data_IF_661909697912
#
_entry.id   IF_661909697912
#
_cell.length_a   1.000
_cell.length_b   1.000
_cell.length_c   1.000
_cell.angle_alpha   90.00
_cell.angle_beta   90.00
_cell.angle_gamma   90.00
#
_symmetry.space_group_name_H-M   'P 1'
#
loop_
_entity.id
_entity.type
_entity.pdbx_description
1 polymer ?
#
# COMPACT_ATOMS: atom_id res chain seq x y z
N UNK A 1 4.71 -5.25 -7.96
CA UNK A 1 3.77 -4.92 -8.72
C UNK A 1 2.86 -3.66 -7.88
N UNK A 2 3.15 -2.40 -8.48
CA UNK A 2 2.35 -1.52 -7.72
C UNK A 2 1.19 -0.97 -8.47
N UNK A 3 -0.25 -0.72 -7.33
CA UNK A 3 -1.20 -0.62 -7.95
C UNK A 3 -1.44 0.68 -8.93
N UNK A 4 -0.64 1.91 -8.62
CA UNK A 4 -0.74 2.24 -9.68
C UNK A 4 0.17 2.27 -11.58
N UNK A 5 0.76 0.71 -11.19
CA UNK A 5 0.66 0.04 -12.95
C UNK A 5 -0.26 -0.65 -13.56
N UNK A 6 -0.94 -1.14 -12.58
CA UNK A 6 -2.65 -1.82 -12.89
C UNK A 6 -2.93 -0.93 -13.15
N UNK A 7 -3.41 -0.12 -12.88
CA UNK A 7 -4.64 1.17 -12.91
C UNK A 7 -4.09 1.71 -14.01
N UNK A 8 -2.58 2.13 -14.32
CA UNK A 8 -2.67 2.80 -15.65
C UNK A 8 -2.93 1.91 -16.96
N UNK A 9 -2.72 0.68 -16.92
CA UNK A 9 -3.05 -0.60 -18.15
C UNK A 9 -4.73 -0.36 -17.71
N UNK A 10 -5.76 -0.34 -17.03
CA UNK A 10 -6.75 -0.54 -17.47
C UNK A 10 -7.45 1.39 -17.74
N UNK A 11 -6.31 2.52 -17.51
CA UNK A 11 -6.78 3.76 -17.74
C UNK A 11 -6.54 3.89 -19.27
N UNK A 12 -4.95 3.55 -19.89
CA UNK A 12 -5.05 3.37 -21.28
C UNK A 12 -5.53 2.52 -22.04
N UNK A 13 -6.22 1.39 -21.50
CA UNK A 13 -7.62 0.63 -22.04
C UNK A 13 -8.68 1.79 -22.70
N UNK A 14 -9.09 2.29 -21.39
CA UNK A 14 -10.19 3.31 -21.34
C UNK A 14 -9.99 4.06 -22.48
N UNK A 15 -9.37 4.65 -22.47
CA UNK A 15 -8.38 5.90 -23.06
C UNK A 15 -7.97 5.90 -24.58
N UNK A 16 -8.86 5.20 -25.58
CA UNK A 16 -8.81 5.35 -27.05
C UNK A 16 -8.95 6.86 -27.43
N UNK A 17 -7.86 7.40 -28.17
CA UNK A 17 -8.25 8.51 -28.73
C UNK A 17 -10.22 9.33 -29.11
N UNK A 18 -10.22 9.77 -28.63
CA UNK A 18 -11.30 10.92 -28.86
C UNK A 18 -12.41 10.96 -30.42
N UNK A 19 -12.80 9.96 -30.64
CA UNK A 19 -13.43 9.66 -31.99
C UNK A 19 -14.56 8.96 -32.43
N UNK A 20 -15.25 8.50 -31.58
CA UNK A 20 -16.72 7.71 -30.72
C UNK A 20 -17.36 7.22 -30.01
N UNK A 21 -18.59 8.08 -29.92
CA UNK A 21 -18.86 7.78 -28.46
C UNK A 21 -19.55 6.37 -28.77
N UNK A 22 -18.68 5.48 -27.86
CA UNK A 22 -19.35 4.50 -27.38
C UNK A 22 -17.86 4.29 -26.30
N UNK A 23 -18.58 4.39 -25.08
CA UNK A 23 -17.58 4.19 -24.02
C UNK A 23 -17.65 2.80 -23.69
N UNK A 24 -16.81 1.86 -23.85
CA UNK A 24 -17.29 0.24 -23.80
C UNK A 24 -17.49 0.01 -22.37
N UNK A 25 -18.78 -0.11 -21.32
CA UNK A 25 -18.77 -0.94 -19.89
C UNK A 25 -18.00 -1.82 -19.89
N UNK A 26 -16.89 -1.95 -18.85
CA UNK A 26 -16.16 -3.22 -18.53
C UNK A 26 -17.18 -3.73 -18.56
N UNK A 27 -16.37 -5.57 -19.51
CA UNK A 27 -17.38 -6.68 -19.33
C UNK A 27 -17.38 -7.20 -18.16
N UNK A 28 -18.54 -8.03 -17.64
CA UNK A 28 -18.48 -8.99 -16.48
C UNK A 28 -17.18 -9.80 -16.21
N UNK A 29 -16.62 -9.86 -17.30
CA UNK A 29 -15.28 -10.96 -17.67
C UNK A 29 -13.94 -9.70 -16.97
N UNK A 30 -13.75 -8.73 -17.39
CA UNK A 30 -12.98 -7.75 -17.18
C UNK A 30 -13.25 -7.10 -15.62
N UNK A 31 -14.39 -6.76 -15.02
CA UNK A 31 -14.77 -6.78 -13.68
C UNK A 31 -14.04 -7.95 -12.88
N UNK A 32 -14.48 -9.27 -13.09
CA UNK A 32 -13.90 -10.12 -12.59
C UNK A 32 -12.46 -10.18 -12.01
N UNK A 33 -11.74 -9.92 -13.66
CA UNK A 33 -10.14 -10.13 -13.27
C UNK A 33 -9.81 -8.71 -12.54
N UNK A 34 -9.99 -7.69 -12.70
CA UNK A 34 -10.31 -6.66 -11.67
C UNK A 34 -9.92 -6.82 -10.45
N UNK A 35 -11.37 -7.50 -9.46
CA UNK A 35 -11.43 -8.15 -8.30
C UNK A 35 -10.31 -8.96 -8.00
N UNK A 36 -10.35 -9.97 -8.70
CA UNK A 36 -8.69 -11.16 -8.33
C UNK A 36 -7.37 -10.30 -8.71
N UNK A 37 -7.32 -9.37 -9.34
CA UNK A 37 -6.44 -8.62 -9.31
C UNK A 37 -5.62 -8.01 -7.75
N UNK A 38 -6.88 -7.17 -7.37
CA UNK A 38 -7.27 -6.40 -6.08
C UNK A 38 -6.93 -7.42 -4.78
N UNK A 39 -7.90 -8.95 -4.58
CA UNK A 39 -7.65 -9.83 -3.67
C UNK A 39 -6.29 -10.34 -3.76
N UNK A 40 -5.80 -10.07 -4.66
CA UNK A 40 -4.22 -10.47 -4.51
C UNK A 40 -3.41 -9.71 -4.10
N UNK A 41 -3.46 -8.51 -4.54
CA UNK A 41 -2.99 -7.24 -4.19
C UNK A 41 -3.10 -7.06 -2.19
N UNK A 42 -3.90 -7.71 -2.14
CA UNK A 42 -4.13 -7.42 -0.30
C UNK A 42 -4.21 -8.34 -0.04
N UNK A 43 -4.16 -9.75 -0.33
CA UNK A 43 -2.73 -11.07 0.03
C UNK A 43 -2.13 -10.99 0.36
N UNK A 44 -1.26 -9.78 -0.71
CA UNK A 44 0.47 -9.98 -0.78
C UNK A 44 0.65 -8.89 0.81
N UNK A 45 -0.24 -7.83 0.31
CA UNK A 45 0.07 -6.58 1.36
C UNK A 45 -0.04 -7.11 2.93
N UNK A 46 -1.18 -7.81 3.36
CA UNK A 46 -1.42 -8.56 4.83
C UNK A 46 -0.43 -9.56 4.99
N UNK A 47 0.28 -10.20 3.73
CA UNK A 47 1.94 -10.83 4.31
C UNK A 47 2.95 -9.64 4.66
N UNK A 48 3.21 -8.55 4.05
CA UNK A 48 4.06 -7.78 4.26
C UNK A 48 3.97 -7.43 5.65
N UNK A 49 2.47 -6.95 6.06
CA UNK A 49 2.50 -6.87 7.55
C UNK A 49 2.81 -7.61 8.57
N UNK A 50 2.49 -8.45 8.38
CA UNK A 50 2.97 -9.93 9.30
C UNK A 50 4.55 -9.64 9.27
N UNK A 51 5.30 -9.60 8.42
CA UNK A 51 6.81 -9.68 8.08
C UNK A 51 7.13 -8.88 9.03
N UNK A 52 6.30 -7.34 8.62
CA UNK A 52 6.73 -6.03 9.39
C UNK A 52 6.72 -6.29 10.94
N UNK A 53 5.76 -6.71 11.38
CA UNK A 53 5.71 -7.05 12.73
C UNK A 53 6.36 -8.09 13.28
N UNK A 54 6.57 -9.37 12.66
CA UNK A 54 7.88 -10.00 13.37
C UNK A 54 9.22 -9.53 13.41
N UNK A 55 9.79 -8.67 12.25
CA UNK A 55 10.81 -7.83 11.92
C UNK A 55 11.03 -7.21 14.12
N UNK A 56 9.70 -6.04 14.06
CA UNK A 56 9.46 -5.39 15.10
C UNK A 56 9.54 -6.33 16.58
N UNK A 57 9.05 -7.86 16.31
CA UNK A 57 9.39 -8.54 18.05
C UNK A 57 10.37 -8.76 17.42
N UNK A 58 11.26 -9.02 16.50
CA UNK A 58 12.49 -9.61 16.56
C UNK A 58 13.40 -8.91 17.24
N UNK A 59 13.63 -7.17 16.97
CA UNK A 59 14.20 -5.80 16.95
C UNK A 59 13.91 -5.73 18.54
N UNK A 60 12.75 -6.30 19.29
CA UNK A 60 12.36 -5.77 20.52
C UNK A 60 12.93 -7.05 21.64
N UNK A 61 13.09 -8.04 21.16
CA UNK A 61 14.08 -9.33 21.79
C UNK A 61 15.34 -8.92 21.64
N UNK A 62 16.22 -8.58 21.21
CA UNK A 62 17.08 -8.33 20.47
C UNK A 62 17.56 -6.92 21.69
N UNK A 63 17.26 -5.86 21.65
CA UNK A 63 16.91 -5.21 22.76
C UNK A 63 16.71 -5.12 23.69
N UNK A 64 15.57 -5.99 24.10
CA UNK A 64 15.56 -6.40 25.64
C UNK A 64 16.78 -7.63 26.04
N UNK A 65 17.17 -8.42 25.40
CA UNK A 65 18.63 -9.18 26.18
C UNK A 65 20.09 -8.10 26.22
N UNK A 66 20.01 -6.73 25.26
CA UNK A 66 20.69 -5.83 25.31
C UNK A 66 20.74 -5.14 26.93
N UNK A 67 19.37 -5.15 27.31
CA UNK A 67 19.05 -4.13 28.50
C UNK A 67 19.33 -5.30 29.81
N UNK A 68 18.72 -6.30 29.51
CA UNK A 68 18.74 -7.43 30.66
C UNK A 68 19.56 -8.16 30.87
N UNK A 69 21.01 -8.45 29.80
CA UNK A 69 22.63 -8.65 30.27
C UNK A 69 22.98 -7.66 31.17
N UNK A 70 23.48 -8.58 32.47
CA UNK A 70 24.51 -7.77 33.23
C UNK A 70 25.93 -7.79 32.35
N UNK A 71 26.49 -6.07 33.03
CA UNK A 71 27.98 -5.80 32.35
C UNK A 71 27.99 -4.89 31.28
N UNK A 72 26.68 -4.62 30.96
CA UNK A 72 26.33 -2.99 29.69
C UNK A 72 26.69 -2.21 31.07
N UNK A 73 27.30 -1.03 30.15
CA UNK A 73 27.26 0.51 30.89
C UNK A 73 26.18 1.35 30.53
N UNK A 74 25.60 1.99 31.16
CA UNK A 74 24.37 3.20 31.50
C UNK A 74 24.25 3.45 30.04
N UNK A 75 25.20 3.84 29.24
CA UNK A 75 25.75 4.59 27.94
C UNK A 75 25.38 3.27 26.62
N UNK A 76 26.04 2.61 27.12
CA UNK A 76 25.42 1.12 26.18
C UNK A 76 23.98 1.01 26.07
N UNK A 77 23.26 0.96 27.57
CA UNK A 77 21.61 0.92 27.16
C UNK A 77 20.99 1.95 26.72
N UNK A 78 21.27 3.32 26.76
CA UNK A 78 21.25 4.56 26.39
C UNK A 78 21.16 4.56 24.59
N UNK A 79 22.42 4.36 24.34
CA UNK A 79 22.46 4.19 22.87
C UNK A 79 22.01 2.87 21.99
N UNK A 80 21.71 1.43 22.72
CA UNK A 80 20.97 1.01 22.23
C UNK A 80 19.52 1.00 22.38
N UNK A 81 18.77 1.91 23.47
CA UNK A 81 17.53 2.36 23.49
C UNK A 81 16.91 3.25 22.16
N UNK A 82 18.42 4.06 21.85
CA UNK A 82 18.04 5.11 20.94
C UNK A 82 17.95 4.67 19.92
N UNK A 83 19.00 3.87 19.38
CA UNK A 83 18.60 2.95 17.76
C UNK A 83 17.84 2.25 17.62
N UNK A 84 17.15 1.97 18.75
CA UNK A 84 16.21 0.59 18.95
C UNK A 84 14.59 1.85 18.48
N UNK A 85 14.44 3.19 19.08
CA UNK A 85 13.54 3.98 19.05
C UNK A 85 13.42 4.27 17.68
N UNK A 86 14.79 5.19 16.92
CA UNK A 86 15.01 4.95 15.52
C UNK A 86 14.53 4.33 14.48
N UNK A 87 14.53 2.84 14.58
CA UNK A 87 14.71 1.62 14.06
C UNK A 87 13.06 1.66 14.20
N UNK A 88 12.10 1.48 15.29
CA UNK A 88 10.97 1.31 15.37
C UNK A 88 10.03 2.10 14.61
N UNK A 89 10.50 3.52 14.61
CA UNK A 89 10.05 4.41 14.57
C UNK A 89 9.87 4.64 12.81
N UNK A 90 11.16 4.30 12.11
CA UNK A 90 10.96 4.11 10.25
C UNK A 90 10.10 2.45 10.27
N UNK A 91 10.18 1.49 11.16
CA UNK A 91 9.16 0.52 10.74
C UNK A 91 7.70 1.22 10.75
N UNK A 92 7.59 1.97 11.60
CA UNK A 92 5.97 2.30 12.22
C UNK A 92 5.70 2.95 11.03
N UNK A 93 6.39 4.55 10.30
CA UNK A 93 6.44 4.96 9.34
C UNK A 93 6.19 4.26 8.07
N UNK A 94 6.60 2.99 8.05
CA UNK A 94 7.10 2.45 6.39
C UNK A 94 5.36 1.25 6.85
N UNK A 95 5.15 0.58 8.26
CA UNK A 95 3.91 0.31 7.95
C UNK A 95 2.84 1.49 7.89
N UNK A 96 2.71 2.71 8.47
CA UNK A 96 1.62 3.57 8.05
C UNK A 96 1.63 3.58 6.37
N UNK A 97 2.69 3.72 5.60
CA UNK A 97 2.37 3.65 3.99
C UNK A 97 1.82 2.55 3.55
N UNK A 98 2.19 1.45 4.35
CA UNK A 98 1.59 0.22 3.80
C UNK A 98 -0.33 0.33 4.09
N UNK A 99 -0.34 1.05 5.14
CA UNK A 99 -1.83 0.61 5.73
C UNK A 99 -2.61 1.77 4.66
N UNK A 100 -2.01 2.78 4.63
CA UNK A 100 -2.55 4.06 3.52
C UNK A 100 -2.46 3.28 2.55
N UNK A 101 -1.86 2.61 1.89
CA UNK A 101 -1.53 1.90 0.41
C UNK A 101 -3.26 1.02 -0.02
N UNK A 102 -3.33 -0.02 1.61
CA UNK A 102 -4.33 -0.83 1.49
C UNK A 102 -6.07 -0.33 1.86
N UNK A 103 -6.05 1.00 2.60
CA UNK A 103 -7.42 1.71 2.90
C UNK A 103 -7.57 2.67 1.13
N UNK A 104 -6.30 2.65 0.26
CA UNK A 104 -6.62 3.19 -0.89
C UNK A 104 -6.73 2.19 -1.30
N UNK A 105 -6.30 1.24 -1.80
CA UNK A 105 -7.36 -0.08 -2.59
C UNK A 105 -8.42 -0.49 -2.47
N UNK A 106 -8.76 -0.77 -1.28
CA UNK A 106 -9.87 -1.31 -0.92
C UNK A 106 -11.27 -0.41 -1.13
N UNK A 107 -11.10 1.16 -0.71
CA UNK A 107 -11.88 2.16 -0.96
C UNK A 107 -11.92 1.85 -2.81
N UNK A 108 -10.74 2.07 -3.44
CA UNK A 108 -10.96 1.74 -5.06
C UNK A 108 -11.85 0.48 -5.04
N UNK A 109 -11.94 -0.71 -4.74
CA UNK A 109 -12.75 -1.84 -4.93
C UNK A 109 -14.29 -1.54 -4.39
N UNK A 110 -14.21 -0.83 -3.50
CA UNK A 110 -15.56 -1.04 -3.17
C UNK A 110 -16.50 0.00 -4.14
N UNK A 111 -15.44 1.51 -4.84
CA UNK A 111 -16.15 2.18 -5.59
C UNK A 111 -16.39 1.18 -6.56
N UNK A 112 -15.29 1.04 -7.09
CA UNK A 112 -15.43 0.00 -8.73
C UNK A 112 -16.85 -0.91 -8.38
N UNK A 113 -17.17 -1.15 -7.11
CA UNK A 113 -18.47 -2.30 -6.80
C UNK A 113 -19.80 -1.10 -6.66
N UNK A 114 -19.58 0.05 -6.62
CA UNK A 114 -20.79 1.05 -5.87
C UNK A 114 -20.89 1.45 -6.92
N UNK A 115 -20.10 2.14 -8.09
CA UNK A 115 -20.04 3.12 -8.42
C UNK A 115 -20.22 2.63 -10.81
N UNK A 116 -21.26 2.57 -10.95
CA UNK A 116 -21.60 2.58 -12.61
C UNK A 116 -21.18 4.03 -13.68
N UNK A 117 -20.49 3.18 -14.77
CA UNK A 117 -20.08 4.56 -15.77
C UNK A 117 -19.58 5.34 -15.37
N UNK A 118 -19.73 6.35 -15.57
CA UNK A 118 -18.79 7.78 -15.64
C UNK A 118 -18.20 8.05 -14.40
N UNK A 119 -18.67 7.79 -13.07
CA UNK A 119 -18.23 8.41 -11.74
C UNK A 119 -17.14 7.42 -11.61
N UNK A 120 -16.83 6.16 -12.58
CA UNK A 120 -15.93 5.92 -12.05
C UNK A 120 -14.84 6.14 -12.44
N UNK A 121 -14.94 5.98 -13.94
CA UNK A 121 -13.62 6.73 -14.67
C UNK A 121 -13.16 8.16 -14.22
N UNK A 122 -14.05 8.97 -13.58
CA UNK A 122 -13.34 10.11 -12.95
C UNK A 122 -13.16 9.47 -11.47
N UNK A 123 -13.61 8.79 -10.78
CA UNK A 123 -12.37 8.62 -9.52
C UNK A 123 -11.16 7.94 -9.88
N UNK A 124 -11.01 7.56 -11.13
CA UNK A 124 -9.83 6.33 -11.32
C UNK A 124 -8.78 7.77 -11.90
N UNK A 125 -9.53 8.89 -12.50
CA UNK A 125 -8.95 9.66 -13.05
C UNK A 125 -8.07 10.76 -11.37
N UNK A 126 -8.99 11.32 -11.13
CA UNK A 126 -8.32 11.47 -10.11
C UNK A 126 -7.16 11.30 -8.96
N UNK A 127 -7.49 9.99 -9.01
CA UNK A 127 -6.70 8.69 -8.39
C UNK A 127 -5.55 8.89 -9.01
N UNK A 128 -4.99 8.53 -10.32
CA UNK A 128 -4.04 8.71 -11.33
C UNK A 128 -3.21 9.78 -10.99
N UNK A 129 -3.99 11.19 -11.32
CA UNK A 129 -3.18 12.57 -11.16
C UNK A 129 -2.80 12.72 -9.79
N UNK A 130 -3.52 12.42 -8.63
CA UNK A 130 -2.79 12.32 -6.84
C UNK A 130 -1.90 11.22 -6.97
N UNK A 131 -1.84 10.39 -7.67
CA UNK A 131 -0.43 9.25 -7.61
C UNK A 131 1.01 10.00 -7.58
N UNK A 132 0.96 10.82 -8.81
CA UNK A 132 2.35 11.51 -9.01
C UNK A 132 2.75 12.42 -7.85
N UNK A 133 4.12 12.12 -7.25
CA UNK A 133 4.75 13.01 -6.61
C UNK A 133 5.17 14.52 -7.59
N UNK A 134 4.83 15.22 -7.06
CA UNK A 134 4.68 16.88 -7.39
C UNK A 134 6.55 16.77 -7.54
N UNK A 135 7.25 17.13 -8.82
CA UNK A 135 8.69 17.30 -8.63
C UNK A 135 8.73 18.52 -7.94
N UNK A 136 9.35 18.91 -6.65
CA UNK A 136 10.26 19.60 -5.96
C UNK A 136 11.16 20.19 -6.93
#
# INVERSE_FOLDING_TARGET
>A
MNLESILQRYADREVAPLGGSRRRSLSDTERSALRKDLERIEHYNSRLVWIAVGLLVVLFGAWLVVVLVPGWSAGGVQAASAAFGLSAAGCIRWLLGIWREKTRTALLVRMAVDLEGDSLAAVISILSTRGRPVPS
#
